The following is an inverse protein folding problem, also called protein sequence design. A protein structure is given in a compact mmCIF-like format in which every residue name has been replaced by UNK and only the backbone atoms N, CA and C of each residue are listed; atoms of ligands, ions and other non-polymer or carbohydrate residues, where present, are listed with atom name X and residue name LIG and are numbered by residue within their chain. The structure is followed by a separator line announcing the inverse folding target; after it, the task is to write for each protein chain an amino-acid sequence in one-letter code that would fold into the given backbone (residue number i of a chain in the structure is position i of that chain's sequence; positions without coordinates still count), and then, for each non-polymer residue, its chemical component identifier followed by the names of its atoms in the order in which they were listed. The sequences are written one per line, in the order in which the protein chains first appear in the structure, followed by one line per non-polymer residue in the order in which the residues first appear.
data_IF_802537576407
#
_entry.id   IF_802537576407
#
_cell.length_a   1.000
_cell.length_b   1.000
_cell.length_c   1.000
_cell.angle_alpha   90.00
_cell.angle_beta   90.00
_cell.angle_gamma   90.00
#
_symmetry.space_group_name_H-M   'P 1'
#
loop_
_entity.id
_entity.type
_entity.pdbx_description
1 polymer ?
#
# COMPACT_ATOMS: atom_id res chain seq x y z
N UNK A 1 56.28 -36.63 20.18
CA UNK A 1 56.11 -37.26 21.38
C UNK A 1 54.45 -37.89 21.91
N UNK A 2 54.43 -39.25 21.89
CA UNK A 2 53.54 -40.10 22.15
C UNK A 2 53.28 -39.97 23.04
N UNK A 3 52.47 -39.90 24.05
CA UNK A 3 51.83 -41.24 24.72
C UNK A 3 50.19 -41.61 24.51
N UNK A 4 50.29 -42.79 25.06
CA UNK A 4 49.14 -43.98 24.60
C UNK A 4 48.44 -44.59 25.92
N UNK A 5 47.05 -44.61 25.53
CA UNK A 5 46.26 -44.99 26.51
C UNK A 5 46.58 -45.90 27.28
N UNK A 6 45.37 -46.87 28.52
CA UNK A 6 44.44 -48.33 28.34
C UNK A 6 43.33 -47.47 28.51
N UNK A 7 42.32 -48.76 28.02
CA UNK A 7 41.31 -49.17 28.10
C UNK A 7 41.03 -50.28 29.32
N UNK A 8 39.57 -50.27 30.01
CA UNK A 8 39.15 -51.67 30.38
C UNK A 8 38.06 -51.49 29.96
N UNK A 9 37.88 -52.73 30.34
CA UNK A 9 36.52 -53.55 29.93
C UNK A 9 35.36 -53.58 31.01
N UNK A 10 34.18 -53.67 31.00
CA UNK A 10 33.40 -54.85 31.83
C UNK A 10 32.41 -55.00 31.42
N UNK A 11 31.87 -55.91 30.65
CA UNK A 11 30.41 -56.30 30.51
C UNK A 11 29.77 -57.13 31.42
N UNK A 12 28.55 -56.46 31.44
CA UNK A 12 27.50 -57.41 32.06
C UNK A 12 25.94 -56.80 31.72
N UNK A 13 25.35 -57.73 30.93
CA UNK A 13 24.50 -57.95 30.52
C UNK A 13 23.12 -58.28 30.97
N UNK A 14 21.81 -58.25 31.30
CA UNK A 14 20.67 -58.56 31.48
C UNK A 14 19.45 -57.66 31.49
N UNK A 15 18.25 -58.41 31.01
CA UNK A 15 17.66 -58.47 29.67
C UNK A 15 16.76 -57.63 29.42
N UNK A 16 16.27 -57.95 28.00
CA UNK A 16 15.15 -56.62 27.59
C UNK A 16 13.67 -57.42 27.59
N UNK A 17 12.74 -57.31 28.20
CA UNK A 17 11.40 -57.95 27.87
C UNK A 17 10.44 -56.91 29.36
N UNK A 18 9.91 -55.80 28.81
CA UNK A 18 8.76 -55.50 29.33
C UNK A 18 8.55 -54.36 28.97
N UNK A 19 9.15 -52.76 28.43
CA UNK A 19 8.69 -51.61 28.01
C UNK A 19 8.19 -50.66 26.61
N UNK A 20 7.90 -52.10 26.69
CA UNK A 20 6.85 -51.90 24.54
C UNK A 20 5.72 -51.69 24.82
N UNK A 21 5.22 -52.31 25.41
CA UNK A 21 3.59 -52.36 25.97
C UNK A 21 2.91 -51.32 26.36
N UNK A 22 3.54 -50.36 26.79
CA UNK A 22 3.28 -48.85 27.57
C UNK A 22 3.20 -47.63 26.80
N UNK A 23 3.86 -47.54 25.36
CA UNK A 23 4.23 -46.76 24.66
C UNK A 23 3.19 -46.73 23.33
N UNK A 24 2.82 -47.45 23.27
CA UNK A 24 2.00 -47.82 22.12
C UNK A 24 0.14 -47.30 22.20
N UNK A 25 -0.40 -47.62 23.84
CA UNK A 25 -1.31 -46.87 23.92
C UNK A 25 -1.85 -45.38 24.30
N UNK A 26 -0.72 -44.64 24.47
CA UNK A 26 -0.64 -42.93 24.66
C UNK A 26 -0.54 -42.02 23.37
N UNK A 27 -0.19 -42.68 22.24
CA UNK A 27 -0.13 -42.26 21.06
C UNK A 27 -1.45 -42.18 20.31
N UNK A 28 -2.45 -42.83 20.67
CA UNK A 28 -4.13 -42.72 20.66
C UNK A 28 -4.92 -41.92 21.05
N UNK A 29 -4.72 -40.83 21.67
CA UNK A 29 -5.65 -40.22 22.26
C UNK A 29 -5.49 -38.58 22.18
N UNK A 30 -3.76 -38.51 20.95
CA UNK A 30 -3.67 -37.02 20.59
C UNK A 30 -3.98 -37.27 19.15
N UNK A 31 -4.56 -37.74 18.85
CA UNK A 31 -5.24 -37.78 17.38
C UNK A 31 -6.51 -37.72 17.38
N UNK A 32 -7.18 -36.40 17.50
CA UNK A 32 -8.73 -35.52 17.22
C UNK A 32 -8.90 -34.85 17.78
N UNK A 33 -8.16 -33.72 18.01
CA UNK A 33 -8.44 -32.05 18.32
C UNK A 33 -8.01 -31.37 17.23
N UNK A 34 -8.64 -31.64 15.73
CA UNK A 34 -8.79 -30.42 14.90
C UNK A 34 -9.71 -29.94 14.89
N UNK A 35 -10.03 -29.08 16.36
CA UNK A 35 -10.74 -27.92 16.10
C UNK A 35 -11.11 -27.38 14.88
N UNK A 36 -12.13 -27.67 14.29
CA UNK A 36 -13.16 -26.67 13.37
C UNK A 36 -12.95 -25.83 13.79
N UNK A 37 -11.83 -25.21 14.38
CA UNK A 37 -11.93 -23.67 14.95
C UNK A 37 -12.80 -22.70 13.31
N UNK A 38 -14.26 -22.32 14.12
CA UNK A 38 -14.79 -22.06 13.09
C UNK A 38 -14.75 -20.67 12.32
N UNK A 39 -14.53 -20.83 10.79
CA UNK A 39 -13.95 -19.35 10.13
C UNK A 39 -14.41 -18.67 10.61
N UNK A 40 -13.99 -17.91 11.57
CA UNK A 40 -14.22 -16.38 12.02
C UNK A 40 -14.63 -15.61 10.71
N UNK A 41 -15.70 -14.71 10.67
CA UNK A 41 -15.98 -13.93 9.45
C UNK A 41 -14.88 -12.95 9.59
N UNK A 42 -14.25 -11.90 8.40
CA UNK A 42 -13.42 -11.42 8.53
C UNK A 42 -13.82 -10.26 8.74
N UNK A 43 -13.48 -8.67 9.91
CA UNK A 43 -14.26 -8.06 9.90
C UNK A 43 -13.26 -6.68 9.10
N UNK A 44 -13.83 -5.46 8.55
CA UNK A 44 -13.22 -4.35 8.26
C UNK A 44 -11.51 -4.00 9.41
N UNK A 45 -12.15 -3.87 10.58
CA UNK A 45 -11.18 -3.90 11.69
C UNK A 45 -10.17 -4.90 11.80
N UNK A 46 -10.50 -5.99 11.58
CA UNK A 46 -9.33 -7.15 11.52
C UNK A 46 -8.78 -6.91 9.88
N UNK A 47 -9.14 -6.64 9.07
CA UNK A 47 -8.84 -6.62 8.09
C UNK A 47 -7.58 -4.96 7.74
N UNK A 48 -7.99 -4.05 8.68
CA UNK A 48 -7.29 -2.81 8.63
C UNK A 48 -6.18 -3.05 9.25
N UNK A 49 -6.07 -3.67 10.71
CA UNK A 49 -4.95 -4.52 11.38
C UNK A 49 -4.13 -5.26 10.92
N UNK A 50 -4.48 -6.33 10.22
CA UNK A 50 -3.75 -7.18 9.27
C UNK A 50 -2.78 -6.79 7.98
N UNK A 51 -2.99 -5.70 7.34
CA UNK A 51 -2.40 -4.96 6.55
C UNK A 51 -1.32 -4.06 7.21
N UNK A 52 -2.15 -2.96 8.41
CA UNK A 52 -1.17 -1.88 9.02
C UNK A 52 0.11 -3.11 9.77
N UNK A 53 0.00 -4.26 9.77
CA UNK A 53 0.96 -5.05 10.43
C UNK A 53 1.91 -5.50 9.54
N UNK A 54 1.53 -5.88 8.61
CA UNK A 54 2.18 -7.22 7.14
C UNK A 54 1.99 -6.30 5.93
N UNK A 55 1.78 -4.92 5.80
CA UNK A 55 2.13 -4.53 3.92
C UNK A 55 3.56 -4.47 4.11
N UNK A 56 4.09 -5.00 2.77
CA UNK A 56 5.40 -5.22 2.20
C UNK A 56 5.71 -3.45 2.05
N UNK A 57 4.56 -2.96 1.23
CA UNK A 57 4.55 -1.19 0.93
C UNK A 57 4.95 -0.34 1.92
N UNK A 58 4.78 -0.84 3.47
CA UNK A 58 4.80 0.18 4.70
C UNK A 58 6.08 -0.46 5.44
N UNK A 59 6.71 -1.82 5.39
CA UNK A 59 7.78 -2.16 5.61
C UNK A 59 8.74 -1.41 4.83
N UNK A 60 9.03 -1.04 3.40
CA UNK A 60 9.79 -0.42 2.35
C UNK A 60 10.15 0.93 3.72
N UNK A 61 9.41 1.73 4.52
CA UNK A 61 9.89 2.82 5.20
C UNK A 61 11.02 2.74 5.81
N UNK A 62 11.04 1.81 6.90
CA UNK A 62 12.15 1.36 8.04
C UNK A 62 13.34 1.07 7.03
N UNK A 63 13.81 0.83 6.06
CA UNK A 63 14.83 0.90 5.05
C UNK A 63 15.40 1.77 4.31
N UNK A 64 14.02 2.64 4.24
CA UNK A 64 14.49 3.98 3.62
C UNK A 64 15.57 4.91 4.97
N UNK A 65 14.46 4.92 5.91
CA UNK A 65 15.32 5.17 7.19
C UNK A 65 16.82 4.79 7.48
N UNK A 66 16.76 3.78 7.60
CA UNK A 66 17.87 3.05 7.61
C UNK A 66 18.66 3.67 6.39
N UNK A 67 18.49 3.79 5.30
CA UNK A 67 19.51 4.32 4.03
C UNK A 67 20.12 6.02 4.50
N UNK A 68 18.67 6.13 5.09
CA UNK A 68 19.36 7.64 5.61
C UNK A 68 20.19 7.91 6.53
N UNK A 69 20.21 7.14 7.46
CA UNK A 69 21.47 6.73 8.48
C UNK A 69 22.55 6.54 8.27
N UNK A 70 22.85 5.82 6.80
CA UNK A 70 23.92 5.91 6.00
C UNK A 70 24.44 6.77 5.05
N UNK A 71 23.75 7.55 4.33
CA UNK A 71 23.83 9.16 3.83
C UNK A 71 24.31 9.47 5.22
N UNK A 72 23.48 10.15 6.06
CA UNK A 72 24.08 10.92 7.34
C UNK A 72 25.40 10.45 7.54
N UNK A 73 25.83 9.47 7.87
CA UNK A 73 27.47 9.14 8.48
C UNK A 73 28.01 9.47 7.36
N UNK A 74 27.60 9.20 5.65
CA UNK A 74 28.49 9.94 4.99
C UNK A 74 28.55 11.17 4.95
N UNK A 75 27.62 12.24 4.84
CA UNK A 75 27.63 13.79 4.80
C UNK A 75 28.14 14.43 6.00
N UNK A 76 28.51 14.03 6.79
CA UNK A 76 29.21 13.99 8.40
C UNK A 76 30.71 13.72 8.01
N UNK A 77 31.55 13.10 7.06
CA UNK A 77 32.87 12.90 7.06
C UNK A 77 33.51 13.97 6.27
N UNK A 78 34.28 14.21 6.98
CA UNK A 78 35.59 15.34 6.36
C UNK A 78 36.18 14.68 4.90
N UNK A 79 36.71 15.95 4.28
CA UNK A 79 37.33 15.56 2.86
C UNK A 79 38.38 14.19 3.41
N UNK A 80 38.64 12.77 2.21
CA UNK A 80 39.47 12.00 2.53
C UNK A 80 41.30 12.88 2.93
N UNK A 81 41.87 11.90 3.02
CA UNK A 81 43.24 12.39 3.36
C UNK A 81 43.61 11.48 2.23
N UNK A 82 44.49 11.62 1.10
CA UNK A 82 45.33 11.31 0.00
C UNK A 82 46.45 11.18 -0.07
N UNK A 83 47.03 10.16 0.32
CA UNK A 83 48.18 9.76 -0.08
C UNK A 83 48.60 9.31 -1.85
N UNK A 84 49.98 10.49 -1.83
CA UNK A 84 50.48 10.34 -3.58
C UNK A 84 51.58 10.12 -3.57
N UNK A 85 52.48 9.78 -4.43
CA UNK A 85 53.46 9.49 -4.93
C UNK A 85 53.76 9.91 -6.52
N UNK A 86 54.59 11.04 -6.48
CA UNK A 86 55.24 11.90 -7.73
C UNK A 86 56.19 11.20 -7.81
N UNK A 87 56.44 11.05 -9.53
CA UNK A 87 58.13 10.54 -9.59
C UNK A 87 58.20 11.95 -11.33
N UNK A 88 59.28 13.00 -11.02
CA UNK A 88 59.91 14.04 -11.85
C UNK A 88 60.96 13.59 -12.71
N UNK A 89 61.25 13.93 -13.98
CA UNK A 89 62.90 13.94 -14.36
C UNK A 89 63.49 12.97 -14.69
N UNK A 90 62.57 11.96 -15.23
CA UNK A 90 62.79 10.63 -15.42
C UNK A 90 62.49 10.20 -16.89
N UNK A 91 63.41 9.78 -17.33
CA UNK A 91 63.65 8.88 -19.31
C UNK A 91 63.56 10.13 -19.75
N UNK A 92 63.76 11.52 -19.70
CA UNK A 92 64.15 12.57 -20.69
C UNK A 92 65.44 12.77 -21.32
N UNK A 93 65.48 13.87 -21.86
CA UNK A 93 67.27 14.25 -23.04
C UNK A 93 68.10 14.70 -21.70
N UNK A 94 69.59 14.63 -22.38
CA UNK A 94 70.26 14.93 -21.40
C UNK A 94 71.13 14.58 -20.59
N UNK A 95 70.55 15.48 -19.46
CA UNK A 95 70.86 15.36 -17.90
C UNK A 95 69.91 15.28 -17.32
N UNK A 96 68.56 14.54 -17.71
CA UNK A 96 67.17 13.82 -17.45
C UNK A 96 67.44 12.44 -18.02
N UNK A 97 68.46 11.59 -18.36
CA UNK A 97 68.68 10.36 -19.22
C UNK A 97 68.44 9.19 -18.25
N UNK A 98 67.25 8.17 -18.60
CA UNK A 98 67.55 7.43 -17.13
C UNK A 98 67.02 8.02 -15.67
N UNK A 99 66.79 7.28 -14.72
CA UNK A 99 66.71 7.47 -13.73
C UNK A 99 67.47 8.15 -12.62
N UNK A 100 68.49 8.75 -13.05
CA UNK A 100 70.03 9.19 -12.41
C UNK A 100 69.21 10.80 -12.01
N UNK A 101 68.58 11.64 -12.78
CA UNK A 101 67.96 12.68 -12.55
C UNK A 101 66.29 12.51 -11.88
N UNK A 102 66.03 11.49 -11.24
CA UNK A 102 64.56 11.28 -11.14
C UNK A 102 64.58 12.37 -9.48
N UNK A 103 63.51 12.43 -9.54
CA UNK A 103 62.69 13.55 -7.90
C UNK A 103 61.96 12.18 -7.55
N UNK A 104 61.51 11.93 -6.40
CA UNK A 104 60.62 11.38 -5.62
C UNK A 104 60.15 11.83 -4.70
N UNK A 105 58.55 12.16 -4.90
CA UNK A 105 57.62 13.34 -4.05
C UNK A 105 56.58 12.17 -3.34
N UNK A 106 57.08 11.84 -2.08
CA UNK A 106 55.66 11.22 -1.14
C UNK A 106 54.84 12.02 -0.84
N UNK A 107 53.85 12.55 -0.65
CA UNK A 107 52.80 13.74 -0.32
C UNK A 107 51.40 13.04 0.46
N UNK A 108 50.88 13.70 1.35
CA UNK A 108 50.30 13.72 1.84
C UNK A 108 49.08 14.63 2.01
N UNK A 109 47.80 14.76 1.26
CA UNK A 109 46.72 15.72 1.00
C UNK A 109 45.60 15.91 1.13
N UNK A 110 45.05 17.06 1.50
CA UNK A 110 43.57 16.86 1.96
C UNK A 110 42.78 18.66 1.74
N UNK A 111 41.43 18.96 1.85
CA UNK A 111 41.03 19.76 1.69
C UNK A 111 40.31 20.18 3.13
N UNK A 112 40.18 21.22 3.28
CA UNK A 112 39.72 22.16 4.37
C UNK A 112 38.88 22.71 3.97
N UNK A 113 37.43 22.36 4.30
CA UNK A 113 35.86 22.98 3.93
C UNK A 113 35.94 24.10 4.33
N UNK A 114 35.72 25.15 4.18
CA UNK A 114 35.36 26.80 4.55
C UNK A 114 34.05 26.48 4.52
N UNK A 115 33.04 27.44 5.23
CA UNK A 115 31.54 27.71 5.00
C UNK A 115 30.59 27.26 5.50
N UNK A 116 30.80 25.98 6.09
CA UNK A 116 29.94 25.05 6.84
C UNK A 116 29.18 24.00 5.90
N UNK A 117 30.17 23.48 4.93
CA UNK A 117 29.82 22.39 3.97
C UNK A 117 29.18 21.25 4.46
N UNK A 118 29.81 20.73 5.20
CA UNK A 118 29.57 19.20 6.03
C UNK A 118 28.57 19.74 6.78
N UNK A 119 27.86 20.89 7.51
CA UNK A 119 27.09 20.91 8.60
C UNK A 119 25.88 21.32 7.37
N UNK A 120 26.25 22.36 6.44
CA UNK A 120 25.21 21.92 5.28
C UNK A 120 25.04 20.84 4.68
N UNK A 121 25.52 19.81 4.28
CA UNK A 121 25.40 18.42 4.03
C UNK A 121 24.69 18.05 4.97
N UNK A 122 25.13 17.57 5.90
CA UNK A 122 24.33 17.25 7.44
C UNK A 122 22.76 17.71 7.37
N UNK A 123 22.37 18.72 7.21
CA UNK A 123 21.05 19.37 7.28
C UNK A 123 20.23 19.01 6.01
N UNK A 124 20.67 18.81 4.58
CA UNK A 124 19.75 18.17 3.83
C UNK A 124 19.20 16.71 3.96
N UNK A 125 20.57 16.17 4.52
CA UNK A 125 19.89 14.68 4.75
C UNK A 125 19.12 14.66 6.40
N UNK A 126 19.14 15.42 7.58
CA UNK A 126 18.36 15.38 8.43
C UNK A 126 17.08 15.83 8.08
N UNK A 127 16.95 16.83 7.07
CA UNK A 127 15.29 17.53 6.35
C UNK A 127 14.69 16.39 5.75
N UNK A 128 15.48 15.50 5.01
CA UNK A 128 14.79 13.76 4.59
C UNK A 128 14.33 13.03 5.68
N UNK A 129 14.42 13.04 6.73
CA UNK A 129 13.99 12.06 7.37
C UNK A 129 12.33 12.65 7.81
N UNK A 130 12.32 14.06 8.07
CA UNK A 130 10.92 15.04 8.01
C UNK A 130 10.21 14.11 6.91
N UNK A 131 10.63 14.02 5.72
CA UNK A 131 9.54 13.61 4.31
C UNK A 131 9.71 12.13 4.28
N UNK A 132 10.39 11.42 4.55
CA UNK A 132 9.96 9.86 4.75
C UNK A 132 8.99 9.69 5.36
N UNK A 133 8.59 10.37 6.71
CA UNK A 133 8.25 10.39 7.97
C UNK A 133 6.20 10.95 7.22
N UNK A 134 6.59 11.83 6.60
CA UNK A 134 5.60 12.19 6.13
C UNK A 134 5.01 11.38 4.73
N UNK A 135 5.55 10.72 4.26
CA UNK A 135 5.55 9.74 3.07
C UNK A 135 4.76 9.02 3.60
N UNK A 136 5.46 8.21 4.76
CA UNK A 136 5.23 6.83 5.46
C UNK A 136 3.46 7.27 6.05
N UNK A 137 3.07 8.35 6.51
CA UNK A 137 2.25 8.82 6.95
C UNK A 137 1.19 8.48 5.83
N UNK A 138 1.47 9.18 4.68
CA UNK A 138 0.11 9.08 3.42
C UNK A 138 0.10 7.93 2.76
N UNK A 139 1.43 7.13 2.71
CA UNK A 139 0.68 5.52 2.05
C UNK A 139 0.75 4.56 2.79
N UNK A 140 0.05 4.78 4.65
CA UNK A 140 -0.51 4.46 5.34
C UNK A 140 -2.11 4.41 5.27
N UNK A 141 -2.27 5.92 5.36
CA UNK A 141 -3.62 6.15 4.40
C UNK A 141 -4.19 5.61 3.22
N UNK A 142 -3.63 5.36 2.38
CA UNK A 142 -3.56 5.06 0.27
C UNK A 142 -3.79 3.39 0.74
N UNK A 143 -3.10 2.60 1.72
CA UNK A 143 -3.12 1.20 2.22
C UNK A 143 -4.44 1.22 3.00
N UNK A 144 -4.55 1.97 3.67
CA UNK A 144 -5.56 1.70 4.70
C UNK A 144 -7.27 2.31 3.36
N UNK A 145 -7.19 2.79 2.39
CA UNK A 145 -8.30 3.07 1.99
C UNK A 145 -8.54 2.24 1.14
N UNK A 146 -7.48 1.84 0.42
CA UNK A 146 -7.45 0.48 -0.51
C UNK A 146 -8.36 -0.65 -0.01
N UNK A 147 -7.76 -1.21 1.59
CA UNK A 147 -8.44 -2.08 2.06
C UNK A 147 -9.98 -2.07 2.43
N UNK A 148 -9.89 -0.54 2.67
CA UNK A 148 -11.70 -0.33 2.92
C UNK A 148 -12.37 -0.32 1.86
N UNK A 149 -12.12 -0.21 0.46
CA UNK A 149 -12.50 -0.06 -0.88
C UNK A 149 -12.51 -1.72 -1.44
N UNK A 150 -11.36 -2.71 -1.10
CA UNK A 150 -11.75 -3.93 -1.91
C UNK A 150 -12.51 -4.72 -0.57
N UNK A 151 -12.45 -4.17 0.92
CA UNK A 151 -13.41 -4.59 1.65
C UNK A 151 -14.87 -4.77 1.45
N UNK A 152 -15.59 -3.29 1.27
CA UNK A 152 -16.65 -2.39 0.70
C UNK A 152 -17.16 -3.55 -0.72
N UNK A 153 -16.26 -3.38 -1.85
CA UNK A 153 -16.48 -4.19 -2.98
C UNK A 153 -16.82 -5.61 -2.76
N UNK A 154 -16.03 -6.35 -1.85
CA UNK A 154 -16.39 -7.56 -1.75
C UNK A 154 -17.44 -8.20 -0.84
N UNK A 155 -17.90 -7.18 0.19
CA UNK A 155 -18.63 -7.08 0.98
C UNK A 155 -19.99 -7.22 0.20
N UNK A 156 -20.11 -6.22 -0.88
CA UNK A 156 -21.12 -5.65 -2.14
C UNK A 156 -21.41 -6.80 -2.76
N UNK A 157 -20.23 -7.99 -3.58
CA UNK A 157 -20.09 -9.44 -4.01
C UNK A 157 -21.35 -10.23 -2.93
N UNK A 158 -21.12 -10.48 -1.65
CA UNK A 158 -21.71 -11.18 -0.67
C UNK A 158 -23.24 -10.87 -0.78
N UNK A 159 -23.40 -9.75 -0.69
CA UNK A 159 -24.67 -9.28 -0.84
C UNK A 159 -25.40 -9.77 -2.86
N UNK A 160 -24.74 -9.44 -3.48
CA UNK A 160 -24.83 -9.75 -4.91
C UNK A 160 -25.28 -11.30 -5.36
N UNK A 161 -23.97 -11.94 -4.47
CA UNK A 161 -24.69 -13.69 -4.26
C UNK A 161 -25.90 -13.90 -3.56
N UNK A 162 -26.37 -13.68 -2.82
CA UNK A 162 -27.22 -13.72 -1.93
C UNK A 162 -29.05 -13.11 -2.72
N UNK A 163 -28.82 -11.78 -3.48
CA UNK A 163 -29.88 -11.52 -4.75
C UNK A 163 -29.63 -12.80 -5.40
N UNK A 164 -28.61 -13.11 -6.36
CA UNK A 164 -28.09 -14.04 -7.09
C UNK A 164 -29.10 -15.73 -6.85
N UNK A 165 -29.03 -15.80 -5.72
CA UNK A 165 -29.76 -16.89 -5.10
C UNK A 165 -31.51 -16.65 -5.04
N UNK A 166 -31.76 -15.49 -4.53
CA UNK A 166 -33.51 -15.40 -4.24
C UNK A 166 -33.47 -15.87 -5.85
N UNK A 167 -33.07 -14.35 -7.01
CA UNK A 167 -33.14 -15.01 -8.27
C UNK A 167 -33.15 -16.15 -8.68
N UNK A 168 -32.65 -17.15 -8.40
CA UNK A 168 -32.09 -18.88 -9.35
C UNK A 168 -34.15 -19.30 -8.47
N UNK A 169 -33.92 -19.14 -6.80
CA UNK A 169 -35.07 -19.71 -6.29
C UNK A 169 -36.64 -18.77 -6.66
N UNK A 170 -36.56 -17.73 -7.18
CA UNK A 170 -37.76 -17.46 -8.10
C UNK A 170 -38.04 -17.77 -9.07
N UNK A 171 -36.95 -18.07 -10.32
CA UNK A 171 -36.62 -18.96 -11.65
C UNK A 171 -37.16 -20.27 -11.44
N UNK A 172 -37.01 -20.80 -10.20
CA UNK A 172 -37.38 -22.15 -10.32
C UNK A 172 -38.54 -22.71 -10.00
N UNK A 173 -39.27 -21.50 -8.47
CA UNK A 173 -41.02 -21.45 -8.56
C UNK A 173 -41.55 -21.55 -9.94
N UNK A 174 -40.90 -20.04 -10.46
CA UNK A 174 -41.57 -19.87 -11.88
C UNK A 174 -41.51 -21.07 -13.33
N UNK A 175 -40.53 -21.69 -13.03
CA UNK A 175 -40.89 -22.53 -14.07
C UNK A 175 -41.35 -24.04 -13.61
N UNK A 176 -41.61 -24.27 -12.17
CA UNK A 176 -42.71 -25.29 -11.67
C UNK A 176 -44.07 -24.45 -11.83
N UNK A 177 -44.37 -23.40 -11.55
CA UNK A 177 -45.37 -23.14 -11.58
C UNK A 177 -46.06 -23.13 -13.71
N UNK A 178 -45.46 -22.69 -14.16
CA UNK A 178 -45.70 -22.83 -15.45
C UNK A 178 -45.89 -23.91 -16.44
N UNK A 179 -44.89 -25.05 -15.48
CA UNK A 179 -44.93 -26.53 -16.00
C UNK A 179 -45.86 -27.71 -15.61
N UNK A 180 -46.32 -26.65 -14.47
CA UNK A 180 -47.83 -27.53 -13.70
C UNK A 180 -49.12 -26.84 -14.59
N UNK A 181 -48.96 -25.57 -14.94
CA UNK A 181 -50.11 -25.05 -16.33
C UNK A 181 -50.15 -25.29 -17.34
N UNK A 182 -49.40 -25.85 -18.19
CA UNK A 182 -48.58 -26.68 -19.08
C UNK A 182 -49.75 -27.84 -19.51
N UNK A 183 -48.69 -28.61 -18.27
CA UNK A 183 -49.26 -30.01 -17.95
C UNK A 183 -50.76 -30.03 -18.24
N UNK A 184 -51.84 -28.80 -17.56
CA UNK A 184 -53.41 -28.58 -17.35
C UNK A 184 -53.83 -28.39 -18.70
N UNK A 185 -53.09 -28.09 -19.85
CA UNK A 185 -53.19 -27.32 -21.43
C UNK A 185 -53.56 -26.17 -21.02
N UNK A 186 -53.34 -25.32 -19.78
CA UNK A 186 -53.57 -23.66 -19.65
C UNK A 186 -52.22 -23.00 -20.26
N UNK A 187 -51.02 -23.00 -20.69
CA UNK A 187 -50.20 -22.44 -21.21
C UNK A 187 -49.46 -23.06 -21.86
N UNK A 188 -49.03 -22.72 -23.18
CA UNK A 188 -48.00 -23.07 -24.14
C UNK A 188 -46.89 -24.04 -23.65
N UNK A 189 -46.50 -24.63 -24.19
CA UNK A 189 -45.09 -25.29 -24.00
C UNK A 189 -43.48 -24.54 -24.16
N UNK A 190 -44.38 -23.73 -25.55
CA UNK A 190 -43.04 -22.91 -24.89
C UNK A 190 -42.42 -21.81 -23.92
N UNK A 191 -43.37 -21.46 -22.94
CA UNK A 191 -43.63 -20.77 -22.26
C UNK A 191 -42.52 -21.72 -21.15
N UNK A 192 -43.08 -22.93 -20.88
CA UNK A 192 -42.21 -23.58 -20.06
C UNK A 192 -40.59 -23.75 -20.65
N UNK A 193 -40.29 -23.95 -22.01
CA UNK A 193 -39.30 -23.89 -22.34
C UNK A 193 -38.31 -22.35 -22.37
N UNK A 194 -39.09 -21.62 -21.75
CA UNK A 194 -38.70 -20.04 -21.77
C UNK A 194 -38.03 -19.79 -20.44
N UNK A 195 -39.10 -20.92 -19.18
CA UNK A 195 -38.71 -20.44 -17.66
C UNK A 195 -37.99 -21.49 -17.35
N UNK A 196 -37.46 -22.14 -18.26
CA UNK A 196 -36.28 -23.26 -18.26
C UNK A 196 -35.09 -22.55 -18.53
N UNK A 197 -34.98 -22.00 -19.59
CA UNK A 197 -33.76 -21.36 -19.87
C UNK A 197 -33.44 -19.79 -18.94
N UNK A 198 -34.60 -19.27 -18.09
CA UNK A 198 -34.46 -17.93 -17.42
C UNK A 198 -33.69 -18.59 -16.57
N UNK A 199 -34.32 -19.86 -15.71
CA UNK A 199 -33.54 -20.44 -14.42
C UNK A 199 -32.08 -21.02 -14.84
N UNK A 200 -31.96 -21.46 -16.30
CA UNK A 200 -30.42 -21.71 -16.27
C UNK A 200 -29.43 -20.40 -16.56
N UNK A 201 -29.91 -19.42 -16.97
CA UNK A 201 -29.22 -18.14 -17.00
C UNK A 201 -29.16 -17.44 -15.39
N UNK A 202 -29.82 -17.79 -14.74
CA UNK A 202 -29.88 -17.16 -13.32
C UNK A 202 -28.83 -18.26 -12.26
N UNK A 203 -28.52 -19.55 -12.61
CA UNK A 203 -27.70 -20.21 -12.25
C UNK A 203 -26.42 -20.00 -12.46
N UNK A 204 -26.12 -19.48 -13.70
CA UNK A 204 -25.35 -19.28 -14.77
C UNK A 204 -24.44 -17.97 -14.28
N UNK A 205 -25.69 -16.80 -13.56
CA UNK A 205 -25.30 -15.71 -13.09
C UNK A 205 -24.44 -15.98 -11.94
N UNK A 206 -25.16 -16.72 -10.76
CA UNK A 206 -24.73 -17.08 -9.36
C UNK A 206 -23.36 -17.24 -9.23
N UNK A 207 -23.39 -18.33 -10.33
CA UNK A 207 -21.66 -19.20 -10.59
C UNK A 207 -20.74 -18.28 -10.57
N UNK A 208 -21.23 -17.14 -11.64
CA UNK A 208 -20.13 -15.99 -12.09
C UNK A 208 -19.72 -15.16 -10.77
N UNK A 209 -20.77 -15.16 -9.87
CA UNK A 209 -20.74 -13.73 -8.96
C UNK A 209 -20.03 -14.36 -7.65
N UNK A 210 -19.84 -15.88 -7.44
CA UNK A 210 -18.69 -16.46 -6.79
C UNK A 210 -17.85 -16.92 -7.41
N UNK A 211 -17.36 -17.07 -8.16
CA UNK A 211 -16.03 -16.88 -9.28
C UNK A 211 -15.66 -15.88 -8.71
N UNK A 212 -16.51 -14.52 -8.74
CA UNK A 212 -16.10 -13.32 -8.51
C UNK A 212 -15.56 -12.98 -7.60
N UNK A 213 -16.63 -13.25 -6.69
CA UNK A 213 -16.05 -13.22 -4.95
C UNK A 213 -14.85 -13.65 -4.45
N UNK A 214 -13.92 -15.01 -4.59
CA UNK A 214 -12.99 -15.68 -4.97
C UNK A 214 -11.95 -14.93 -5.29
N UNK A 215 -12.35 -14.48 -6.50
CA UNK A 215 -11.40 -13.18 -7.42
C UNK A 215 -10.90 -12.05 -6.63
N UNK A 216 -12.03 -11.50 -5.76
CA UNK A 216 -12.28 -10.48 -4.99
C UNK A 216 -11.45 -10.46 -3.11
N UNK A 217 -11.76 -11.46 -2.86
CA UNK A 217 -11.14 -12.18 -1.93
C UNK A 217 -9.71 -12.06 -1.69
N UNK A 218 -9.39 -13.10 -2.77
CA UNK A 218 -7.78 -12.76 -2.98
C UNK A 218 -6.89 -11.48 -3.34
N UNK A 219 -7.52 -10.46 -3.72
CA UNK A 219 -7.21 -9.11 -4.18
C UNK A 219 -7.30 -8.57 -2.96
N UNK A 220 -8.26 -8.62 -1.68
CA UNK A 220 -7.99 -8.29 -0.59
C UNK A 220 -6.87 -8.58 0.43
N UNK A 221 -6.78 -9.83 0.27
CA UNK A 221 -5.94 -10.61 1.25
C UNK A 221 -4.43 -10.14 0.93
N UNK A 222 -4.21 -10.07 -0.47
CA UNK A 222 -3.13 -9.53 -0.77
C UNK A 222 -2.27 -8.03 -0.61
N UNK A 223 -3.26 -7.49 0.18
CA UNK A 223 -2.45 -6.00 0.76
C UNK A 223 -2.13 -6.80 2.19
N UNK A 224 -2.20 -7.25 3.17
CA UNK A 224 -1.31 -8.11 3.62
C UNK A 224 -0.31 -8.73 3.26
N UNK A 225 -0.13 -9.30 2.04
CA UNK A 225 0.61 -10.58 1.77
C UNK A 225 0.44 -11.86 1.69
N UNK A 226 -1.21 -12.17 1.90
CA UNK A 226 -1.50 -13.57 2.03
C UNK A 226 -2.41 -13.97 0.81
N UNK A 227 -1.44 -15.12 -0.04
CA UNK A 227 -2.27 -15.67 -0.64
C UNK A 227 -3.02 -16.95 -0.64
N UNK A 228 -3.60 -17.38 0.38
CA UNK A 228 -4.49 -18.52 0.52
C UNK A 228 -5.33 -17.84 1.75
N UNK A 229 -5.93 -16.73 1.95
CA UNK A 229 -7.03 -16.05 2.78
C UNK A 229 -7.98 -17.10 3.68
N UNK A 230 -7.66 -17.27 4.72
CA UNK A 230 -8.26 -18.06 5.66
C UNK A 230 -9.56 -17.71 6.41
N UNK A 231 -10.20 -16.33 5.67
CA UNK A 231 -11.84 -16.39 6.11
C UNK A 231 -12.13 -16.36 4.50
N UNK A 232 -14.26 -17.06 4.91
CA UNK A 232 -14.70 -17.43 3.67
C UNK A 232 -16.03 -16.68 3.91
N UNK A 233 -16.27 -15.65 4.71
CA UNK A 233 -17.52 -14.41 4.73
C UNK A 233 -16.87 -13.51 5.32
N UNK A 234 -17.22 -11.93 5.21
CA UNK A 234 -17.09 -10.46 5.46
C UNK A 234 -17.99 -10.37 6.22
N UNK A 235 -17.84 -9.93 7.29
CA UNK A 235 -18.83 -8.96 8.43
C UNK A 235 -18.66 -7.89 8.51
N UNK A 236 -20.14 -7.05 7.82
CA UNK A 236 -20.48 -5.29 7.95
C UNK A 236 -21.48 -5.60 7.28
N UNK A 237 -22.40 -4.38 7.09
CA UNK A 237 -23.29 -3.56 6.73
C UNK A 237 -23.65 -2.55 5.74
N UNK A 238 -24.13 -3.03 4.16
CA UNK A 238 -23.40 -2.17 3.20
C UNK A 238 -24.73 -1.05 3.12
N UNK A 239 -25.84 -0.98 4.08
CA UNK A 239 -26.93 -0.04 4.13
C UNK A 239 -26.85 0.67 5.51
N UNK A 240 -25.79 0.36 6.32
CA UNK A 240 -25.52 1.96 7.14
C UNK A 240 -24.45 2.66 6.88
N UNK A 241 -24.84 4.12 6.96
CA UNK A 241 -24.11 5.08 7.03
C UNK A 241 -23.73 5.77 8.05
N UNK A 242 -22.59 6.81 8.25
CA UNK A 242 -22.19 7.45 8.98
C UNK A 242 -23.21 8.84 8.98
N UNK A 243 -23.41 9.75 9.77
CA UNK A 243 -23.11 10.81 9.35
C UNK A 243 -21.83 11.99 9.40
N UNK A 244 -21.72 12.61 8.09
CA UNK A 244 -20.92 13.18 7.40
C UNK A 244 -20.59 14.66 7.86
N UNK A 245 -19.66 15.12 8.14
CA UNK A 245 -19.09 15.96 8.28
C UNK A 245 -19.85 17.36 7.41
N UNK A 246 -19.73 18.58 7.64
CA UNK A 246 -20.06 19.58 6.15
C UNK A 246 -19.14 19.84 5.73
N UNK A 247 -19.18 19.73 4.02
CA UNK A 247 -17.76 19.93 2.86
C UNK A 247 -16.96 21.00 3.60
N UNK A 248 -17.01 22.23 4.04
CA UNK A 248 -15.81 23.19 4.25
C UNK A 248 -14.92 22.37 5.31
N UNK A 249 -15.46 21.86 6.22
CA UNK A 249 -14.85 21.20 7.80
C UNK A 249 -14.21 20.06 7.11
N UNK A 250 -14.56 18.95 5.96
CA UNK A 250 -13.18 17.90 5.30
C UNK A 250 -12.55 18.85 4.91
N UNK A 251 -12.78 20.06 3.49
CA UNK A 251 -11.64 19.98 3.11
C UNK A 251 -10.58 21.05 3.81
N UNK A 252 -10.93 21.68 4.73
CA UNK A 252 -9.82 22.33 5.94
C UNK A 252 -9.42 20.87 6.42
N UNK A 253 -9.43 19.64 6.99
CA UNK A 253 -9.11 18.66 6.79
C UNK A 253 -7.80 18.25 6.01
N UNK A 254 -8.54 18.30 4.98
CA UNK A 254 -7.85 17.96 3.80
C UNK A 254 -6.64 18.73 3.53
N UNK A 255 -6.84 20.44 3.50
CA UNK A 255 -5.21 21.17 3.89
C UNK A 255 -4.23 20.78 4.78
N UNK A 256 -4.73 20.10 6.00
CA UNK A 256 -3.70 19.80 6.65
C UNK A 256 -3.33 18.18 6.74
N UNK A 257 -3.92 17.32 5.93
CA UNK A 257 -3.63 15.75 5.44
C UNK A 257 -2.04 15.77 5.09
N UNK A 258 -1.42 14.51 5.33
CA UNK A 258 -0.09 13.67 5.29
C UNK A 258 -0.08 14.02 3.60
N UNK A 259 -0.76 13.87 2.96
CA UNK A 259 -0.23 14.04 1.70
C UNK A 259 -0.19 15.90 1.17
N UNK A 260 -0.58 17.23 1.86
CA UNK A 260 -0.27 17.79 1.94
C UNK A 260 0.90 18.37 3.01
N UNK A 261 1.19 17.81 3.28
CA UNK A 261 2.31 17.57 4.91
C UNK A 261 3.84 17.60 4.05
N UNK A 262 3.69 16.27 3.16
CA UNK A 262 4.79 16.10 2.54
C UNK A 262 5.63 17.52 1.55
N UNK A 263 4.75 18.31 1.11
CA UNK A 263 5.15 19.78 0.44
C UNK A 263 5.69 20.47 1.63
N UNK A 264 5.48 20.51 3.05
CA UNK A 264 5.96 21.40 4.41
C UNK A 264 7.04 20.70 4.43
N UNK A 265 7.80 19.44 4.53
CA UNK A 265 8.75 18.82 4.28
C UNK A 265 9.49 18.42 3.11
N UNK A 266 9.10 19.02 1.95
CA UNK A 266 9.98 19.23 0.75
C UNK A 266 10.77 20.64 1.03
N UNK A 267 8.92 21.77 1.19
CA UNK A 267 10.12 22.67 1.89
C UNK A 267 11.48 23.43 2.48
N UNK A 268 11.32 22.37 3.05
CA UNK A 268 12.68 22.41 4.53
C UNK A 268 13.63 21.58 3.83
N UNK A 269 13.99 20.64 2.90
CA UNK A 269 14.64 20.05 2.09
C UNK A 269 15.64 21.24 1.57
N UNK A 270 14.54 21.95 0.31
CA UNK A 270 15.03 22.77 -0.19
C UNK A 270 15.61 24.27 0.05
N UNK A 271 15.12 24.34 1.35
CA UNK A 271 15.61 25.71 2.19
C UNK A 271 16.62 24.95 2.84
N UNK A 272 17.16 23.93 3.15
CA UNK A 272 18.59 23.09 3.35
C UNK A 272 19.52 23.34 2.09
N UNK A 273 18.60 22.61 0.72
CA UNK A 273 19.71 22.51 -0.53
C UNK A 273 20.07 23.97 -0.60
N UNK A 274 19.61 25.10 -0.60
CA UNK A 274 19.54 26.76 -0.90
C UNK A 274 20.99 27.07 0.40
N UNK A 275 20.77 26.15 1.84
CA UNK A 275 22.04 26.58 2.71
C UNK A 275 23.30 26.07 1.55
N UNK A 276 23.33 24.80 1.51
CA UNK A 276 24.20 23.92 0.90
C UNK A 276 24.99 24.65 -0.56
N UNK A 277 23.99 25.22 -1.31
CA UNK A 277 24.51 25.78 -2.28
C UNK A 277 25.27 26.99 -2.28
N UNK A 278 24.57 28.17 -1.11
CA UNK A 278 25.25 28.86 -0.64
C UNK A 278 26.63 28.42 0.18
N UNK A 279 26.58 27.83 0.90
CA UNK A 279 28.15 27.12 1.38
C UNK A 279 28.82 26.70 0.47
N UNK A 280 28.50 26.04 -0.63
CA UNK A 280 29.63 26.00 -1.71
C UNK A 280 30.51 27.07 -2.56
N UNK A 281 29.54 28.09 -2.50
CA UNK A 281 29.98 29.45 -2.72
C UNK A 281 31.42 30.22 -2.04
N UNK A 282 31.70 29.14 -0.93
CA UNK A 282 32.84 29.08 -0.15
C UNK A 282 33.77 28.60 -0.79
N UNK A 283 35.67 29.50 -0.85
CA UNK A 283 36.78 28.72 -1.11
C UNK A 283 37.28 27.77 -0.10
N UNK A 284 37.50 26.63 -1.00
CA UNK A 284 38.22 25.38 0.51
C UNK A 284 39.86 25.58 0.10
N UNK A 285 40.32 25.60 0.97
CA UNK A 285 41.80 25.58 0.91
C UNK A 285 42.56 23.76 0.74
N UNK A 286 43.08 23.66 -0.14
CA UNK A 286 43.79 22.09 -0.70
C UNK A 286 45.11 22.80 -0.01
N UNK A 287 45.64 21.91 0.76
CA UNK A 287 46.77 21.44 1.41
C UNK A 287 47.93 20.15 1.42
N UNK A 288 48.69 20.09 1.20
CA UNK A 288 49.68 18.95 0.50
C UNK A 288 51.09 19.55 1.28
N UNK A 289 51.70 18.15 2.36
CA UNK A 289 53.03 18.12 3.00
C UNK A 289 53.77 17.24 2.25
N UNK A 290 55.09 16.95 2.40
CA UNK A 290 55.56 15.44 1.62
C UNK A 290 56.95 16.02 1.57
N UNK A 291 57.61 14.86 1.20
CA UNK A 291 59.20 14.61 1.36
C UNK A 291 59.18 14.29 -0.13
N UNK A 292 60.45 15.24 -0.50
CA UNK A 292 61.07 14.79 -2.30
C UNK A 292 62.29 14.50 -1.63
N UNK A 293 62.87 13.71 -2.53
CA UNK A 293 64.22 12.73 -2.85
C UNK A 293 64.48 13.49 -3.94
N UNK A 294 65.74 13.75 -4.09
CA UNK A 294 66.43 13.90 -5.20
C UNK A 294 67.42 12.83 -5.85
N UNK A 295 67.68 12.18 -6.60
CA UNK A 295 68.43 11.08 -6.96
C UNK A 295 69.99 11.41 -7.54
N UNK A 296 69.54 12.99 -8.20
CA UNK A 296 71.07 13.44 -8.52
C UNK A 296 71.77 13.53 -7.34
N UNK A 297 71.60 14.62 -5.94
CA UNK A 297 71.93 14.85 -5.10
C UNK A 297 72.20 13.91 -3.91
N UNK A 298 71.43 12.57 -3.79
CA UNK A 298 70.98 12.36 -2.37
C UNK A 298 70.53 13.05 -1.32
N UNK A 299 69.54 14.26 -1.92
CA UNK A 299 69.27 14.89 -0.91
C UNK A 299 67.94 14.86 -0.91
N UNK A 300 67.39 15.00 0.37
CA UNK A 300 65.99 14.86 1.24
C UNK A 300 65.65 16.11 1.40
N UNK A 301 64.18 16.75 1.24
CA UNK A 301 63.64 18.30 1.02
C UNK A 301 61.84 18.15 1.78
N UNK A 302 61.57 18.95 2.74
CA UNK A 302 60.44 19.19 2.88
C UNK A 302 59.33 19.84 1.96
N UNK A 303 58.47 19.74 1.15
CA UNK A 303 57.57 20.29 0.63
C UNK A 303 56.28 20.45 1.06
N UNK A 304 55.32 21.50 0.93
CA UNK A 304 54.70 21.87 1.65
C UNK A 304 54.06 22.98 0.47
N UNK A 305 52.52 22.95 0.38
CA UNK A 305 51.76 23.67 -0.60
C UNK A 305 50.50 24.16 -0.11
N UNK A 306 49.56 25.27 -0.26
CA UNK A 306 48.88 25.01 -0.09
C UNK A 306 48.02 25.66 -1.62
N UNK A 307 46.50 25.40 -2.09
CA UNK A 307 45.86 26.12 -3.00
C UNK A 307 44.40 26.13 -2.99
N UNK A 308 44.25 28.05 -3.27
CA UNK A 308 42.54 28.14 -2.21
C UNK A 308 42.20 28.65 -4.73
N UNK A 309 41.06 27.92 -5.31
CA UNK A 309 40.37 28.52 -5.92
C UNK A 309 39.49 30.33 -5.91
N UNK A 310 39.78 30.96 -6.47
CA UNK A 310 39.17 32.53 -6.87
C UNK A 310 38.46 32.41 -7.42
N UNK A 311 36.92 32.98 -6.94
CA UNK A 311 36.34 33.64 -7.69
C UNK A 311 34.76 32.36 -7.41
N UNK A 312 34.95 31.64 -6.61
CA UNK A 312 33.84 30.42 -6.14
C UNK A 312 32.63 30.78 -5.71
N UNK A 313 32.33 31.80 -5.61
CA UNK A 313 31.13 32.40 -5.30
C UNK A 313 30.27 32.90 -6.72
N UNK A 314 31.36 33.63 -7.89
CA UNK A 314 30.72 33.89 -8.53
C UNK A 314 30.42 32.96 -9.59
N UNK A 315 30.78 31.72 -9.76
CA UNK A 315 31.13 30.41 -10.46
C UNK A 315 29.73 29.25 -9.80
N UNK A 316 29.24 29.93 -8.56
CA UNK A 316 28.21 29.09 -7.76
C UNK A 316 26.94 29.80 -7.89
N UNK A 317 26.60 31.26 -8.87
CA UNK A 317 25.58 31.53 -8.03
C UNK A 317 24.27 30.88 -9.38
N UNK A 318 24.64 30.06 -10.45
CA UNK A 318 23.66 29.40 -10.99
C UNK A 318 23.21 28.45 -10.59
N UNK A 319 23.92 27.74 -9.44
CA UNK A 319 23.22 26.62 -8.27
C UNK A 319 22.20 27.45 -7.18
N UNK A 320 23.04 28.67 -6.91
CA UNK A 320 22.32 29.13 -6.32
C UNK A 320 20.90 29.59 -6.09
N UNK A 321 20.84 29.99 -7.84
CA UNK A 321 19.44 30.66 -8.33
C UNK A 321 18.66 29.27 -8.62
N UNK A 322 19.28 28.14 -9.32
CA UNK A 322 18.28 27.25 -9.40
C UNK A 322 17.93 26.79 -8.19
N UNK A 323 18.69 26.84 -7.03
CA UNK A 323 17.82 26.26 -5.51
C UNK A 323 16.53 26.86 -5.29
N UNK A 324 16.94 27.99 -5.22
CA UNK A 324 16.25 28.89 -4.96
C UNK A 324 14.60 29.01 -6.08
N UNK A 325 14.79 28.78 -7.55
CA UNK A 325 13.66 28.60 -8.44
C UNK A 325 13.23 27.18 -7.72
N UNK A 326 13.78 26.01 -7.67
CA UNK A 326 13.24 24.51 -6.96
C UNK A 326 12.40 24.94 -5.29
N UNK A 327 12.76 25.64 -5.19
CA UNK A 327 11.85 26.02 -3.48
C UNK A 327 10.47 26.83 -4.06
N UNK A 328 10.87 27.83 -4.89
CA UNK A 328 9.53 28.42 -5.12
C UNK A 328 8.58 27.12 -6.03
N UNK A 329 9.32 26.49 -6.77
CA UNK A 329 8.11 24.91 -7.76
C UNK A 329 7.51 24.51 -6.58
N UNK A 330 8.19 24.62 -5.08
CA UNK A 330 7.18 23.38 -4.43
C UNK A 330 5.80 24.19 -4.16
N UNK A 331 5.89 25.68 -3.76
CA UNK A 331 4.23 26.40 -3.35
C UNK A 331 3.48 25.96 -4.78
N UNK A 332 3.91 26.07 -5.57
CA UNK A 332 2.57 25.58 -7.05
C UNK A 332 2.47 24.14 -7.27
N UNK A 333 3.12 23.66 -6.44
CA UNK A 333 3.02 22.04 -6.82
C UNK A 333 2.03 21.83 -5.62
N UNK A 334 2.34 22.84 -4.55
CA UNK A 334 1.34 22.23 -3.11
C UNK A 334 0.14 22.63 -3.88
N UNK A 335 -0.56 23.85 -4.07
CA UNK A 335 -1.30 25.01 -4.92
C UNK A 335 -2.01 24.02 -6.19
N UNK A 336 -1.40 23.42 -6.88
CA UNK A 336 -2.21 21.92 -7.62
C UNK A 336 -2.39 21.27 -6.86
N UNK A 337 -1.82 20.63 -6.31
CA UNK A 337 -2.07 19.42 -5.47
C UNK A 337 -3.67 19.73 -4.37
N UNK A 338 -3.91 20.81 -3.80
CA UNK A 338 -4.93 21.29 -3.15
C UNK A 338 -5.86 21.23 -3.72
N UNK A 339 -5.96 22.01 -5.29
CA UNK A 339 -6.89 22.00 -6.23
C UNK A 339 -7.41 20.88 -6.75
N UNK A 340 -6.80 19.90 -6.71
CA UNK A 340 -7.29 18.54 -7.28
C UNK A 340 -7.93 17.73 -6.13
N UNK A 341 -7.07 17.90 -4.65
CA UNK A 341 -7.68 17.51 -3.72
C UNK A 341 -9.35 17.85 -3.50
N UNK A 342 -9.14 19.20 -3.76
CA UNK A 342 -10.46 19.77 -3.25
C UNK A 342 -11.52 19.60 -4.31
N UNK A 343 -11.51 19.18 -5.37
CA UNK A 343 -12.42 18.54 -6.68
C UNK A 343 -12.58 16.97 -6.28
N UNK A 344 -11.31 16.07 -6.18
CA UNK A 344 -11.73 14.85 -5.68
C UNK A 344 -12.80 14.77 -4.54
N UNK A 345 -13.00 15.63 -3.59
CA UNK A 345 -13.02 15.67 -2.20
C UNK A 345 -14.61 16.37 -2.70
N UNK A 346 -14.76 16.81 -3.46
CA UNK A 346 -16.65 17.45 -3.95
C UNK A 346 -16.96 16.73 -4.77
N UNK A 347 -16.47 15.86 -5.17
CA UNK A 347 -16.89 14.77 -6.43
C UNK A 347 -17.50 13.67 -5.40
N UNK A 348 -16.46 12.97 -4.76
CA UNK A 348 -16.95 12.05 -3.33
C UNK A 348 -18.65 12.50 -2.57
N UNK A 349 -18.29 13.71 -1.80
CA UNK A 349 -19.37 14.16 -0.99
C UNK A 349 -20.34 14.28 -1.99
N UNK A 350 -20.63 14.57 -2.73
CA UNK A 350 -21.67 14.73 -3.71
C UNK A 350 -21.87 13.48 -3.98
N UNK A 351 -21.51 12.95 -4.93
CA UNK A 351 -21.96 11.39 -5.39
C UNK A 351 -22.03 10.35 -4.02
N UNK A 352 -21.57 10.44 -2.41
CA UNK A 352 -21.84 10.08 -1.34
C UNK A 352 -23.40 10.24 -0.94
N UNK A 353 -23.87 12.10 -0.95
CA UNK A 353 -25.31 12.15 -0.46
C UNK A 353 -25.90 11.50 -1.54
N UNK A 354 -25.90 11.38 -3.17
CA UNK A 354 -27.18 11.79 -3.82
C UNK A 354 -26.88 9.63 -4.07
N UNK A 355 -26.14 9.02 -3.59
CA UNK A 355 -26.35 7.83 -3.21
C UNK A 355 -27.12 7.35 -2.32
N UNK A 356 -27.00 8.04 -1.16
CA UNK A 356 -27.44 7.56 0.12
C UNK A 356 -28.97 7.92 0.05
N UNK A 357 -29.48 9.30 -0.51
CA UNK A 357 -30.71 9.43 -0.69
C UNK A 357 -31.82 8.34 -1.68
N UNK A 358 -30.65 7.78 -3.10
CA UNK A 358 -30.98 6.77 -4.02
C UNK A 358 -31.06 5.56 -2.57
N UNK A 359 -30.53 5.38 -1.98
CA UNK A 359 -30.73 4.06 -1.35
C UNK A 359 -32.27 4.15 -0.30
N UNK A 360 -32.02 5.20 0.73
CA UNK A 360 -33.73 5.60 0.94
C UNK A 360 -35.06 5.25 0.39
N UNK A 361 -34.68 6.02 -0.90
CA UNK A 361 -36.10 5.88 -2.07
C UNK A 361 -36.02 4.59 -2.46
N UNK A 362 -35.13 4.01 -2.90
CA UNK A 362 -35.20 2.96 -3.55
C UNK A 362 -35.97 1.54 -2.25
N UNK A 363 -35.52 1.50 -1.18
CA UNK A 363 -35.93 1.06 -0.05
C UNK A 363 -37.55 1.40 0.65
N UNK A 364 -37.32 2.85 0.74
CA UNK A 364 -38.41 3.34 1.74
C UNK A 364 -39.84 3.42 0.33
N UNK A 365 -39.50 3.21 -0.78
CA UNK A 365 -40.42 3.31 -1.65
C UNK A 365 -40.83 2.40 -3.01
N UNK A 366 -39.70 2.20 -3.59
CA UNK A 366 -39.48 1.48 -4.71
C UNK A 366 -39.84 0.10 -4.11
N UNK A 367 -39.41 -0.73 -3.34
CA UNK A 367 -39.07 -2.22 -3.68
C UNK A 367 -40.22 -2.67 -2.48
N UNK A 368 -41.14 -1.82 -1.78
CA UNK A 368 -42.53 -2.30 -1.29
C UNK A 368 -43.30 -2.43 -2.65
N UNK A 369 -43.34 -1.16 -3.09
CA UNK A 369 -44.22 -1.32 -4.43
C UNK A 369 -43.87 -2.36 -5.58
N UNK A 370 -42.84 -2.47 -5.31
CA UNK A 370 -42.39 -3.82 -6.62
C UNK A 370 -42.83 -4.88 -6.16
N UNK A 371 -42.59 -5.41 -4.79
CA UNK A 371 -43.24 -6.11 -4.21
C UNK A 371 -44.89 -6.68 -4.04
N UNK A 372 -44.98 -5.61 -3.84
CA UNK A 372 -46.92 -5.99 -4.13
C UNK A 372 -47.02 -5.78 -5.54
N UNK A 373 -46.45 -4.96 -6.84
CA UNK A 373 -46.36 -5.52 -8.06
C UNK A 373 -46.41 -7.13 -8.47
N UNK A 374 -45.47 -7.52 -7.57
CA UNK A 374 -45.12 -8.97 -8.37
C UNK A 374 -46.18 -9.70 -7.27
N UNK A 375 -46.73 -9.91 -6.65
CA UNK A 375 -47.51 -10.40 -5.50
C UNK A 375 -49.08 -10.54 -6.50
N UNK A 376 -49.27 -9.61 -6.90
CA UNK A 376 -50.69 -9.15 -7.60
C UNK A 376 -50.66 -9.78 -9.14
N UNK A 377 -49.28 -9.62 -9.64
CA UNK A 377 -48.99 -10.29 -10.87
C UNK A 377 -48.61 -11.56 -10.86
N UNK A 378 -48.58 -12.11 -10.35
CA UNK A 378 -48.40 -13.55 -9.90
C UNK A 378 -49.57 -13.96 -9.64
N UNK A 379 -50.53 -14.12 -8.85
CA UNK A 379 -52.06 -14.04 -8.62
C UNK A 379 -53.07 -13.97 -9.65
N UNK A 380 -52.37 -12.58 -10.59
CA UNK A 380 -53.33 -13.05 -12.05
C UNK A 380 -52.68 -13.78 -12.94
N UNK A 381 -51.72 -13.91 -13.11
CA UNK A 381 -50.86 -15.11 -13.70
C UNK A 381 -51.75 -16.25 -13.43
N UNK A 382 -51.64 -16.91 -12.40
CA UNK A 382 -52.17 -18.12 -11.94
C UNK A 382 -53.79 -18.07 -12.45
N UNK A 383 -54.70 -17.27 -12.19
CA UNK A 383 -55.95 -16.88 -12.57
C UNK A 383 -56.12 -16.97 -14.16
N UNK A 384 -54.81 -16.61 -14.63
CA UNK A 384 -55.41 -16.36 -16.36
C UNK A 384 -55.63 -15.29 -16.43
N UNK A 385 -55.25 -14.60 -16.14
CA UNK A 385 -56.14 -12.94 -16.46
C UNK A 385 -54.48 -12.37 -16.99
N UNK A 386 -53.05 -12.71 -16.75
CA UNK A 386 -52.27 -11.72 -16.84
C UNK A 386 -51.15 -12.74 -17.56
N UNK A 387 -50.21 -12.30 -18.31
CA UNK A 387 -49.52 -13.25 -19.04
C UNK A 387 -48.21 -13.49 -18.48
N UNK A 388 -47.82 -14.61 -19.04
CA UNK A 388 -46.07 -14.85 -18.50
C UNK A 388 -45.28 -14.15 -18.46
N UNK A 389 -45.44 -13.00 -19.96
CA UNK A 389 -44.33 -11.81 -20.21
C UNK A 389 -44.73 -10.91 -19.12
N UNK A 390 -45.77 -10.69 -18.43
CA UNK A 390 -45.75 -9.64 -17.74
C UNK A 390 -45.32 -10.10 -16.30
N UNK A 391 -46.01 -11.18 -15.66
CA UNK A 391 -45.30 -11.84 -14.38
C UNK A 391 -43.48 -11.60 -14.71
N UNK A 392 -43.07 -12.06 -15.85
CA UNK A 392 -41.39 -11.87 -15.88
C UNK A 392 -40.40 -10.80 -15.76
N UNK A 393 -41.89 -9.42 -16.22
CA UNK A 393 -41.59 -8.10 -16.33
C UNK A 393 -41.37 -8.04 -14.60
N UNK A 394 -42.06 -7.93 -14.43
CA UNK A 394 -42.24 -7.58 -12.62
C UNK A 394 -41.34 -8.03 -11.61
N UNK A 395 -40.90 -9.58 -12.07
CA UNK A 395 -39.66 -10.51 -11.15
C UNK A 395 -38.83 -9.40 -11.59
N UNK A 396 -38.06 -8.84 -12.87
CA UNK A 396 -36.84 -8.56 -13.34
C UNK A 396 -37.01 -7.00 -12.40
N UNK A 397 -37.98 -6.12 -12.75
CA UNK A 397 -37.70 -4.96 -11.88
C UNK A 397 -37.50 -5.32 -10.67
N UNK A 398 -38.56 -6.09 -10.07
CA UNK A 398 -38.00 -5.99 -8.31
C UNK A 398 -36.42 -6.57 -8.40
N UNK A 399 -36.18 -7.74 -8.66
CA UNK A 399 -34.71 -7.94 -8.64
C UNK A 399 -33.48 -7.07 -9.55
N UNK A 400 -34.16 -6.45 -10.39
CA UNK A 400 -33.22 -4.96 -10.67
C UNK A 400 -33.05 -3.45 -9.65
N UNK A 401 -34.47 -3.49 -9.06
CA UNK A 401 -34.09 -2.17 -7.96
C UNK A 401 -33.20 -2.62 -6.94
N UNK A 402 -33.53 -4.37 -6.45
CA UNK A 402 -32.77 -4.79 -5.38
C UNK A 402 -31.26 -4.74 -5.77
N UNK A 403 -30.78 -4.52 -7.26
CA UNK A 403 -29.65 -4.62 -7.57
C UNK A 403 -28.65 -3.34 -7.56
N UNK A 404 -29.81 -2.45 -7.96
CA UNK A 404 -29.75 -0.65 -7.53
C UNK A 404 -29.00 -0.42 -6.77
N UNK A 405 -30.22 -0.69 -5.38
CA UNK A 405 -29.99 -1.00 -3.65
C UNK A 405 -28.47 -1.19 -3.89
N UNK A 406 -27.63 -2.03 -4.00
CA UNK A 406 -26.68 -2.87 -3.05
C UNK A 406 -25.86 -2.28 -4.02
N UNK A 407 -26.00 -1.42 -5.32
CA UNK A 407 -24.74 -0.81 -6.38
C UNK A 407 -24.53 0.97 -5.57
N UNK A 408 -26.13 1.71 -5.39
CA UNK A 408 -26.11 2.85 -4.64
C UNK A 408 -25.09 2.51 -3.22
N UNK A 409 -25.61 1.53 -2.65
CA UNK A 409 -25.19 1.43 -1.53
C UNK A 409 -23.29 1.30 -0.99
N UNK A 410 -23.57 0.40 -2.05
CA UNK A 410 -21.70 0.36 -2.37
C UNK A 410 -20.90 1.57 -2.84
N UNK A 411 -21.24 2.29 -3.57
CA UNK A 411 -21.04 3.72 -3.92
C UNK A 411 -21.14 4.58 -3.31
N UNK A 412 -22.00 4.70 -2.49
CA UNK A 412 -22.39 5.54 -1.03
C UNK A 412 -20.54 5.29 -0.11
N UNK A 413 -20.55 4.11 0.30
CA UNK A 413 -19.69 3.83 0.79
C UNK A 413 -18.00 3.27 0.61
N UNK A 414 -17.81 3.61 -0.98
CA UNK A 414 -16.71 3.43 -1.47
C UNK A 414 -16.15 5.30 -1.41
N UNK A 415 -16.96 6.21 -1.75
CA UNK A 415 -16.88 7.54 -1.43
C UNK A 415 -17.15 7.42 0.05
N UNK A 416 -17.49 7.15 1.01
CA UNK A 416 -17.14 7.66 2.23
C UNK A 416 -15.70 7.21 2.57
N UNK A 417 -15.48 5.88 2.09
CA UNK A 417 -13.72 5.56 2.38
C UNK A 417 -12.71 6.69 1.88
N UNK A 418 -13.22 6.82 0.44
CA UNK A 418 -12.34 8.42 -0.33
C UNK A 418 -12.13 9.38 0.58
N UNK A 419 -13.42 9.98 1.06
CA UNK A 419 -13.29 11.30 1.60
C UNK A 419 -12.69 10.92 3.25
N UNK A 420 -12.35 9.86 4.08
CA UNK A 420 -12.04 9.31 5.25
C UNK A 420 -10.52 9.44 4.89
N UNK A 421 -10.31 8.70 3.81
CA UNK A 421 -8.89 8.36 3.22
C UNK A 421 -8.29 9.90 3.06
N UNK A 422 -9.15 10.73 2.04
CA UNK A 422 -8.65 12.77 1.54
C UNK A 422 -8.19 13.31 2.97
N UNK A 423 -8.89 13.14 4.28
CA UNK A 423 -9.39 13.68 5.37
C UNK A 423 -8.32 13.27 6.49
N UNK A 424 -7.86 12.26 6.25
CA UNK A 424 -7.01 11.54 7.14
C UNK A 424 -7.70 11.18 8.17
N UNK A 425 -9.08 11.07 8.23
CA UNK A 425 -9.95 10.89 9.41
C UNK A 425 -9.64 9.32 9.80
N UNK A 426 -9.91 8.98 11.58
CA UNK A 426 -10.05 7.34 11.20
C UNK A 426 -10.72 6.87 9.97
N UNK A 427 -10.37 5.90 9.60
CA UNK A 427 -11.41 4.97 8.53
C UNK A 427 -12.83 4.57 9.40
N UNK A 428 -13.54 4.86 9.28
CA UNK A 428 -15.11 4.58 10.28
C UNK A 428 -15.22 2.89 9.88
N UNK A 429 -15.05 2.48 11.30
CA UNK A 429 -15.64 1.46 11.74
C UNK A 429 -16.71 0.66 10.85
N UNK A 430 -16.71 -0.25 10.13
CA UNK A 430 -18.03 -0.59 9.71
C UNK A 430 -19.25 -0.88 10.81
N UNK A 431 -20.20 0.18 11.28
CA UNK A 431 -21.37 -0.26 12.25
C UNK A 431 -20.96 -1.22 12.38
N UNK A 432 -20.91 -1.85 13.81
CA UNK A 432 -21.01 -3.27 14.17
C UNK A 432 -20.02 -4.05 14.47
N UNK A 433 -19.25 -3.25 14.66
CA UNK A 433 -18.25 -4.02 16.22
C UNK A 433 -18.54 -3.56 17.37
N UNK A 434 -17.76 -4.57 18.11
CA UNK A 434 -18.34 -3.68 20.09
C UNK A 434 -17.13 -2.75 19.97
N UNK A 435 -17.42 -1.74 20.37
CA UNK A 435 -16.14 -0.98 20.97
C UNK A 435 -15.85 -1.49 22.24
N UNK A 436 -14.43 -2.13 22.49
CA UNK A 436 -13.70 -2.39 23.84
C UNK A 436 -13.68 -0.81 24.17
#
# INVERSE_FOLDING_TARGET
MLFRMPMKNGRRAMPCHSIIHAFCLLALAFGSALAHAGEKPLTLSDALSRAMAQNPGLQVFDLRLQGLDGRRITADQNPALEAGLEVENFLGSDNLQGVDGAEYTLSLSSILELGGKRQARVSVVDSRYGRVEAERRAETLDVLGQVTQRFVTTLALQEKIELAAEAVALAEATHEIVTRRADRGATPQAEVMRAKAALTRSRIQQSRLRAAYESRKMALASLWGDTSPDFQILEGDLFQFDSSDDFDALYQRVSDSPAIQIYASEQRIREAEIQLARSQSESDIRWQVGVRRFEETDDTALTAGFSVPLFSGRRNRGEVQAALAARDEVRFRREDTLLRLHSRLFDAYHLRQQNIETVEQIRGQMLPDLTEALTQTREAYERGRYSYVEWTAAQRELLSAKQALVDAATTALLNQALIEQLTAQPLATVPGAPTR
#
